data_IF_543664786640
#
_entry.id   IF_543664786640
#
_cell.length_a   1.000
_cell.length_b   1.000
_cell.length_c   1.000
_cell.angle_alpha   90.00
_cell.angle_beta   90.00
_cell.angle_gamma   90.00
#
_symmetry.space_group_name_H-M   'P 1'
#
loop_
_entity.id
_entity.type
_entity.pdbx_description
1 polymer ?
#
# COMPACT_ATOMS: atom_id res chain seq x y z
N UNK A 1 42.61 -7.13 -51.71
CA UNK A 1 42.27 -6.05 -52.05
C UNK A 1 41.48 -5.89 -50.89
N UNK A 2 41.01 -5.02 -49.59
CA UNK A 2 40.77 -3.76 -49.42
C UNK A 2 39.36 -3.89 -49.03
N UNK A 3 38.88 -3.32 -48.28
CA UNK A 3 39.21 -2.80 -46.96
C UNK A 3 37.88 -2.24 -46.27
N UNK A 4 37.98 -2.51 -44.86
CA UNK A 4 37.21 -1.68 -43.36
C UNK A 4 36.19 -0.91 -44.22
N UNK A 5 34.86 -0.87 -43.40
CA UNK A 5 34.75 0.32 -42.49
C UNK A 5 33.45 -0.52 -41.94
N UNK A 6 33.04 -0.69 -40.40
CA UNK A 6 32.43 0.07 -39.21
C UNK A 6 31.55 0.87 -39.48
N UNK A 7 30.39 0.41 -39.10
CA UNK A 7 29.16 1.13 -38.43
C UNK A 7 28.20 0.10 -37.64
N UNK A 8 28.24 -0.10 -36.63
CA UNK A 8 28.10 0.61 -35.64
C UNK A 8 26.84 1.24 -35.79
N UNK A 9 25.56 0.26 -35.48
CA UNK A 9 24.22 0.50 -35.04
C UNK A 9 23.95 -0.14 -34.39
N UNK A 10 23.91 0.88 -32.76
CA UNK A 10 24.12 0.59 -31.64
C UNK A 10 22.70 -0.07 -31.22
N UNK A 11 21.91 -0.73 -31.64
CA UNK A 11 20.29 -1.33 -31.30
C UNK A 11 20.15 -0.54 -29.91
N UNK A 12 19.82 0.69 -29.52
CA UNK A 12 19.51 0.86 -28.35
C UNK A 12 18.39 0.14 -27.57
N UNK A 13 18.88 -0.76 -26.50
CA UNK A 13 18.36 -1.29 -25.38
C UNK A 13 17.75 -0.23 -24.48
N UNK A 14 16.28 0.60 -25.43
CA UNK A 14 15.38 1.39 -24.38
C UNK A 14 14.43 0.70 -23.61
N UNK A 15 15.26 0.51 -22.26
CA UNK A 15 15.00 -0.48 -21.06
C UNK A 15 13.63 0.63 -20.98
N UNK A 16 12.12 0.29 -21.57
CA UNK A 16 11.07 0.72 -20.71
C UNK A 16 11.10 0.52 -20.07
N UNK A 17 11.94 1.61 -19.23
CA UNK A 17 11.44 1.22 -17.17
C UNK A 17 9.75 0.64 -17.56
N UNK A 18 9.14 -0.35 -17.48
CA UNK A 18 7.87 -0.68 -17.46
C UNK A 18 7.04 0.28 -16.51
N UNK A 19 6.61 1.10 -16.85
CA UNK A 19 5.24 1.47 -16.40
C UNK A 19 4.43 0.63 -15.90
N UNK A 20 5.11 -0.73 -15.12
CA UNK A 20 4.09 -1.63 -14.12
C UNK A 20 2.65 -1.37 -13.58
N UNK A 21 1.82 -0.41 -14.56
CA UNK A 21 0.45 0.02 -13.91
C UNK A 21 0.14 -1.13 -13.64
N UNK A 22 0.40 -0.97 -11.72
CA UNK A 22 -0.33 -2.16 -10.98
C UNK A 22 -1.51 -2.54 -11.27
N UNK A 23 -1.58 -3.78 -11.57
CA UNK A 23 -3.13 -4.82 -11.80
C UNK A 23 -3.98 -3.73 -10.96
N UNK A 24 -5.69 -3.73 -11.75
CA UNK A 24 -6.71 -3.20 -11.17
C UNK A 24 -6.65 -3.63 -9.37
N UNK A 25 -7.07 -2.68 -8.39
CA UNK A 25 -7.00 -3.05 -7.58
C UNK A 25 -8.43 -3.89 -7.20
N UNK A 26 -8.46 -5.38 -7.13
CA UNK A 26 -9.48 -6.21 -6.89
C UNK A 26 -10.58 -5.67 -5.30
N UNK A 27 -11.64 -5.93 -5.56
CA UNK A 27 -12.53 -5.39 -4.27
C UNK A 27 -11.86 -5.80 -2.56
N UNK A 28 -11.32 -7.26 -2.88
CA UNK A 28 -10.85 -7.28 -1.96
C UNK A 28 -9.51 -7.05 -1.28
N UNK A 29 -8.49 -6.93 -2.53
CA UNK A 29 -7.19 -5.90 -2.52
C UNK A 29 -7.45 -4.63 -1.64
N UNK A 30 -8.37 -4.02 -2.23
CA UNK A 30 -8.83 -2.88 -1.38
C UNK A 30 -9.60 -2.78 -0.13
N UNK A 31 -10.21 -3.70 0.50
CA UNK A 31 -10.11 -3.97 1.71
C UNK A 31 -9.27 -4.61 2.39
N UNK A 32 -8.58 -5.47 1.80
CA UNK A 32 -7.54 -5.74 2.60
C UNK A 32 -6.35 -4.33 3.23
N UNK A 33 -6.35 -3.77 1.71
CA UNK A 33 -5.44 -2.20 2.06
C UNK A 33 -5.91 -1.35 3.07
N UNK A 34 -7.57 -0.85 3.53
CA UNK A 34 -8.43 -0.12 4.22
C UNK A 34 -7.73 -1.02 5.40
N UNK A 35 -8.14 -2.10 5.89
CA UNK A 35 -7.66 -3.15 7.05
C UNK A 35 -6.45 -2.72 7.76
N UNK A 36 -5.44 -3.12 6.82
CA UNK A 36 -3.94 -2.43 7.50
C UNK A 36 -3.70 -1.14 7.20
N UNK A 37 -4.39 -0.26 6.77
CA UNK A 37 -4.06 1.37 6.95
C UNK A 37 -4.62 1.50 8.35
N UNK A 38 -6.23 0.80 8.57
CA UNK A 38 -6.89 0.90 10.35
C UNK A 38 -5.71 0.53 10.95
N UNK A 39 -5.10 -0.96 10.99
CA UNK A 39 -4.38 -1.44 12.23
C UNK A 39 -3.52 -0.53 11.69
N UNK A 40 -2.42 -0.32 11.24
CA UNK A 40 -1.63 0.68 11.35
C UNK A 40 -1.17 2.09 12.00
N UNK A 41 -2.30 2.51 11.36
CA UNK A 41 -2.92 3.42 11.98
C UNK A 41 -3.18 3.78 13.93
N UNK A 42 -3.94 2.43 14.23
CA UNK A 42 -3.83 2.09 15.66
C UNK A 42 -2.91 1.93 16.51
N UNK A 43 -1.64 1.54 15.35
CA UNK A 43 -0.67 0.89 16.09
C UNK A 43 0.46 2.27 16.23
N UNK A 44 0.56 3.14 15.70
CA UNK A 44 1.56 3.92 14.93
C UNK A 44 1.12 5.77 15.92
N UNK A 45 -0.22 5.78 15.49
CA UNK A 45 -0.69 6.94 15.36
C UNK A 45 -1.11 7.87 17.02
N UNK A 46 -1.25 6.71 17.90
CA UNK A 46 -1.61 7.20 19.37
C UNK A 46 -1.18 8.89 19.35
N UNK A 47 -0.39 9.13 19.23
CA UNK A 47 0.16 10.44 19.28
C UNK A 47 -0.93 12.11 19.22
N UNK A 48 -1.63 11.11 17.97
CA UNK A 48 -2.43 11.96 16.61
C UNK A 48 -3.89 11.65 16.68
N UNK A 49 -3.78 10.54 17.10
CA UNK A 49 -5.60 10.30 17.90
C UNK A 49 -5.66 10.39 19.52
N UNK A 50 -7.03 9.37 19.55
CA UNK A 50 -7.64 9.99 21.16
C UNK A 50 -7.56 7.85 21.33
N UNK A 51 -7.53 7.96 22.63
CA UNK A 51 -7.43 6.49 23.37
C UNK A 51 -9.18 5.89 22.71
N UNK A 52 -10.21 6.84 22.48
CA UNK A 52 -11.54 6.61 21.41
C UNK A 52 -11.04 6.01 20.02
N UNK A 53 -10.42 7.02 19.50
CA UNK A 53 -9.77 6.91 17.84
C UNK A 53 -8.76 5.50 17.50
N UNK A 54 -8.23 5.04 19.00
CA UNK A 54 -7.48 3.91 18.56
C UNK A 54 -8.39 2.72 18.57
N UNK A 55 -8.90 2.87 19.80
CA UNK A 55 -9.80 1.57 19.65
C UNK A 55 -10.86 1.74 18.46
N UNK A 56 -11.73 2.02 17.87
CA UNK A 56 -12.15 2.53 16.41
C UNK A 56 -11.55 2.00 15.38
N UNK A 57 -10.41 2.54 15.30
CA UNK A 57 -9.30 1.78 14.17
C UNK A 57 -9.30 0.71 14.53
N UNK A 58 -8.51 -0.64 15.58
CA UNK A 58 -8.74 -1.30 15.85
C UNK A 58 -9.74 -2.28 15.27
N UNK A 59 -11.02 -2.09 15.94
CA UNK A 59 -12.36 -2.57 15.79
C UNK A 59 -12.35 -2.76 14.45
N UNK A 60 -12.63 -1.60 13.56
CA UNK A 60 -12.27 -1.45 12.35
C UNK A 60 -12.03 -2.26 11.88
N UNK A 61 -10.12 -2.39 11.62
CA UNK A 61 -9.32 -3.41 11.10
C UNK A 61 -9.84 -4.81 11.15
N UNK A 62 -10.02 -5.08 12.26
CA UNK A 62 -10.60 -6.79 12.69
C UNK A 62 -12.12 -7.30 12.20
N UNK A 63 -12.89 -6.23 11.51
CA UNK A 63 -13.96 -6.29 10.90
C UNK A 63 -13.97 -6.33 9.41
N UNK A 64 -12.90 -5.79 8.64
CA UNK A 64 -12.09 -5.31 7.50
C UNK A 64 -11.91 -7.05 7.34
N UNK A 65 -10.98 -6.98 8.09
CA UNK A 65 -10.51 -8.68 7.90
C UNK A 65 -11.05 -9.93 7.87
N UNK A 66 -12.32 -9.93 9.36
CA UNK A 66 -13.16 -10.50 8.98
C UNK A 66 -14.08 -10.83 7.60
N UNK A 67 -14.36 -9.61 7.18
CA UNK A 67 -15.13 -9.48 5.51
C UNK A 67 -14.15 -9.85 4.80
N UNK A 68 -12.80 -9.80 4.66
CA UNK A 68 -11.90 -9.75 3.80
C UNK A 68 -11.72 -11.48 3.52
N UNK A 69 -11.81 -12.30 4.80
CA UNK A 69 -11.82 -13.80 4.72
C UNK A 69 -13.07 -14.27 4.40
N UNK A 70 -14.59 -13.62 4.49
CA UNK A 70 -15.78 -14.02 4.33
C UNK A 70 -15.80 -14.07 2.21
N UNK A 71 -14.32 -12.92 2.13
CA UNK A 71 -14.52 -12.92 0.47
C UNK A 71 -13.28 -14.13 -0.15
N UNK A 72 -12.75 -14.85 0.49
CA UNK A 72 -11.53 -16.08 0.38
C UNK A 72 -10.35 -15.20 0.78
N UNK A 73 -9.86 -14.22 1.37
CA UNK A 73 -8.40 -13.85 1.79
C UNK A 73 -8.06 -15.23 2.93
N UNK A 74 -6.48 -14.96 2.42
CA UNK A 74 -6.10 -16.28 3.57
C UNK A 74 -4.97 -15.04 4.41
N UNK A 75 -4.09 -15.57 5.74
CA UNK A 75 -3.22 -14.97 6.02
C UNK A 75 -2.23 -14.39 5.46
N UNK A 76 -1.39 -15.09 4.60
CA UNK A 76 -0.79 -14.20 3.53
C UNK A 76 -0.98 -13.10 2.86
N UNK A 77 -2.82 -12.97 2.57
CA UNK A 77 -3.39 -11.80 1.49
C UNK A 77 -2.85 -10.64 2.39
N UNK A 78 -3.40 -10.88 4.34
CA UNK A 78 -3.67 -10.13 5.49
C UNK A 78 -1.78 -9.44 5.42
N UNK A 79 -0.84 -10.47 5.71
CA UNK A 79 0.09 -10.41 5.92
C UNK A 79 1.08 -9.30 4.15
N UNK A 80 0.31 -9.32 3.07
CA UNK A 80 1.08 -8.95 2.00
C UNK A 80 0.33 -6.96 2.43
N UNK A 81 -0.94 -7.16 2.69
CA UNK A 81 -1.00 -6.21 3.00
C UNK A 81 -0.96 -5.15 4.18
N UNK A 82 -0.48 -5.39 4.91
CA UNK A 82 0.07 -5.11 6.30
C UNK A 82 1.38 -4.21 5.56
N UNK A 83 2.20 -5.28 4.68
CA UNK A 83 3.45 -5.11 4.39
C UNK A 83 3.51 -3.71 3.04
N UNK A 84 2.37 -3.74 2.03
CA UNK A 84 2.44 -2.50 1.62
C UNK A 84 1.92 -1.48 2.24
N UNK A 85 0.85 -1.38 3.29
CA UNK A 85 0.33 0.07 4.63
C UNK A 85 1.81 0.37 4.75
N UNK A 86 2.41 -0.95 5.27
CA UNK A 86 3.93 0.24 6.07
C UNK A 86 4.79 0.75 5.11
N UNK A 87 5.15 0.19 3.75
CA UNK A 87 6.14 0.57 2.53
C UNK A 87 5.53 2.18 1.61
N UNK A 88 3.98 2.20 2.19
CA UNK A 88 3.12 3.26 1.46
C UNK A 88 3.60 4.37 2.92
N UNK A 89 3.50 3.92 3.59
CA UNK A 89 3.27 4.98 5.13
C UNK A 89 4.64 5.38 5.02
N UNK A 90 6.20 4.80 4.88
CA UNK A 90 7.28 4.96 4.97
C UNK A 90 7.43 6.21 3.91
N UNK A 91 6.95 5.99 2.99
CA UNK A 91 7.11 6.92 1.66
C UNK A 91 6.36 8.42 1.89
N UNK A 92 5.17 8.00 2.53
CA UNK A 92 4.54 9.07 2.88
C UNK A 92 4.89 9.98 3.45
N UNK A 93 5.37 9.15 5.15
CA UNK A 93 6.71 10.43 5.91
C UNK A 93 7.45 10.88 5.57
N UNK A 94 7.89 10.23 4.42
CA UNK A 94 9.12 11.45 3.90
C UNK A 94 8.63 12.39 3.12
N UNK A 95 7.29 12.06 2.67
CA UNK A 95 6.88 13.16 1.63
C UNK A 95 6.06 14.56 2.03
N UNK A 96 5.20 14.02 3.35
CA UNK A 96 3.62 14.80 3.70
C UNK A 96 4.32 14.83 5.22
N UNK A 97 5.20 14.03 5.70
CA UNK A 97 5.08 14.33 7.16
C UNK A 97 4.84 13.49 7.95
N UNK A 98 5.39 13.05 9.13
CA UNK A 98 3.74 12.19 10.05
C UNK A 98 3.00 12.42 10.46
N UNK A 99 2.23 13.44 10.60
CA UNK A 99 0.28 13.70 10.65
C UNK A 99 -0.02 13.81 9.92
N UNK A 100 0.13 14.29 8.75
CA UNK A 100 -0.69 13.96 7.91
C UNK A 100 -0.51 12.94 7.07
N UNK A 101 0.46 11.75 7.22
CA UNK A 101 0.62 10.28 6.71
C UNK A 101 -0.41 9.56 7.88
N UNK A 102 -0.36 10.39 9.23
CA UNK A 102 -1.42 9.23 10.21
C UNK A 102 -2.83 10.00 10.15
N UNK A 103 -2.93 11.43 9.47
CA UNK A 103 -4.50 11.52 9.21
C UNK A 103 -5.18 10.46 7.64
N UNK A 104 -4.27 10.15 6.92
CA UNK A 104 -4.58 9.70 5.75
C UNK A 104 -4.90 8.47 6.23
N UNK A 105 -3.87 7.60 7.02
CA UNK A 105 -4.11 6.30 7.33
C UNK A 105 -5.11 5.87 8.01
N UNK A 106 -6.02 7.00 9.20
CA UNK A 106 -7.19 7.25 10.09
C UNK A 106 -8.28 6.93 9.65
N UNK A 107 -8.39 7.18 8.24
CA UNK A 107 -9.32 7.37 7.54
C UNK A 107 -9.96 6.01 7.11
N UNK A 108 -11.32 5.76 7.77
CA UNK A 108 -11.68 4.36 7.63
C UNK A 108 -13.04 4.15 6.71
N UNK A 109 -13.48 3.23 5.67
CA UNK A 109 -14.46 3.32 5.05
C UNK A 109 -15.48 3.49 5.33
N UNK A 110 -16.47 4.36 4.92
CA UNK A 110 -17.76 4.47 4.73
C UNK A 110 -18.56 3.39 5.38
N UNK A 111 -18.95 3.37 6.99
CA UNK A 111 -20.09 2.24 7.65
C UNK A 111 -19.24 1.49 8.77
N UNK A 112 -17.59 1.89 8.98
CA UNK A 112 -16.56 1.50 10.38
C UNK A 112 -16.72 2.84 11.21
#
# INVERSE_FOLDING_TARGET
MVNLIKAAAIVALATIAGCQTAPPETPLQELLDQGARAELAAQRCESYTSLRGDRKLRDASQEIYAKAREMGADQPDIDAARLRARQQAGLRDTLIGNEATCDELSILPPGY
#
